data_IF_603908321150
#
_entry.id   IF_603908321150
#
_cell.length_a   1.000
_cell.length_b   1.000
_cell.length_c   1.000
_cell.angle_alpha   90.00
_cell.angle_beta   90.00
_cell.angle_gamma   90.00
#
_symmetry.space_group_name_H-M   'P 1'
#
loop_
_entity.id
_entity.type
_entity.pdbx_description
1 polymer ?
#
# COMPACT_ATOMS: atom_id res chain seq x y z
N UNK A 1 0.22 4.21 -22.22
CA UNK A 1 1.47 3.70 -21.47
C UNK A 1 1.71 2.63 -22.66
N UNK A 2 2.87 3.12 -23.34
CA UNK A 2 3.76 2.23 -23.98
C UNK A 2 4.62 1.61 -23.30
N UNK A 3 5.29 0.89 -23.94
CA UNK A 3 6.32 -0.60 -23.55
C UNK A 3 7.34 0.20 -23.07
N UNK A 4 7.83 1.32 -23.62
CA UNK A 4 9.09 2.36 -22.80
C UNK A 4 8.76 2.35 -21.61
N UNK A 5 7.59 3.35 -21.36
CA UNK A 5 7.02 3.53 -20.45
C UNK A 5 6.71 2.37 -19.10
N UNK A 6 6.43 1.53 -19.48
CA UNK A 6 6.12 -0.28 -18.29
C UNK A 6 7.78 -0.41 -18.21
N UNK A 7 8.72 -0.14 -18.87
CA UNK A 7 10.23 -0.66 -18.68
C UNK A 7 10.82 0.44 -17.80
N UNK A 8 10.66 1.78 -18.38
CA UNK A 8 10.97 3.05 -16.84
C UNK A 8 10.22 2.85 -15.56
N UNK A 9 9.05 2.14 -15.49
CA UNK A 9 8.46 1.89 -14.13
C UNK A 9 8.48 0.75 -13.75
N UNK A 10 9.44 0.05 -14.00
CA UNK A 10 10.23 -1.58 -13.40
C UNK A 10 11.42 -1.22 -13.14
N UNK A 11 12.16 -0.50 -13.78
CA UNK A 11 13.32 -0.14 -13.53
C UNK A 11 13.60 1.08 -12.22
N UNK A 12 12.57 1.86 -12.06
CA UNK A 12 12.21 2.52 -10.92
C UNK A 12 11.69 2.16 -9.72
N UNK A 13 10.71 1.04 -10.03
CA UNK A 13 10.58 0.02 -9.13
C UNK A 13 11.94 -0.93 -8.10
N UNK A 14 12.66 -1.09 -9.32
CA UNK A 14 13.92 -2.11 -8.94
C UNK A 14 14.65 -1.26 -8.08
N UNK A 15 15.13 0.02 -8.38
CA UNK A 15 15.77 1.48 -8.20
C UNK A 15 15.09 2.56 -8.10
N UNK A 16 14.41 3.92 -7.21
CA UNK A 16 14.07 4.26 -7.68
C UNK A 16 15.07 5.69 -7.55
N UNK A 17 16.30 5.39 -7.09
CA UNK A 17 17.69 5.99 -6.78
C UNK A 17 18.60 6.30 -8.25
N UNK A 18 18.06 5.52 -9.16
CA UNK A 18 19.03 5.83 -10.52
C UNK A 18 18.81 6.68 -11.15
N UNK A 19 19.93 7.59 -11.63
CA UNK A 19 20.12 8.39 -12.69
C UNK A 19 19.42 8.46 -13.94
N UNK A 20 19.00 9.71 -14.48
CA UNK A 20 18.18 9.20 -15.63
C UNK A 20 19.11 9.67 -16.79
N UNK A 21 20.59 9.16 -16.93
CA UNK A 21 21.54 8.72 -17.58
C UNK A 21 21.42 7.34 -17.72
N UNK A 22 21.22 6.90 -16.67
CA UNK A 22 20.93 5.06 -16.02
C UNK A 22 19.50 4.23 -16.87
N UNK A 23 18.80 5.16 -16.31
CA UNK A 23 17.13 4.68 -16.72
C UNK A 23 17.12 4.93 -18.35
N UNK A 24 17.77 6.30 -19.17
CA UNK A 24 17.62 5.95 -20.48
C UNK A 24 18.51 5.02 -20.90
N UNK A 25 19.44 4.47 -20.53
CA UNK A 25 20.06 3.81 -20.85
C UNK A 25 19.69 2.44 -21.24
N UNK A 26 18.84 2.06 -19.98
CA UNK A 26 18.08 1.09 -19.93
C UNK A 26 16.87 0.49 -20.63
N UNK A 27 16.49 1.74 -21.53
CA UNK A 27 15.32 1.80 -22.30
C UNK A 27 15.78 2.40 -23.74
N UNK A 28 16.81 2.52 -24.20
CA UNK A 28 17.01 2.76 -25.55
C UNK A 28 16.96 4.48 -25.05
N UNK A 29 16.82 5.07 -24.45
CA UNK A 29 16.77 6.74 -24.25
C UNK A 29 17.66 7.56 -23.91
N UNK A 30 17.98 8.81 -24.65
CA UNK A 30 18.74 9.70 -23.72
C UNK A 30 18.41 10.17 -22.26
N UNK A 31 19.35 10.84 -21.38
CA UNK A 31 19.13 11.29 -20.21
C UNK A 31 17.48 11.96 -20.00
N UNK A 32 17.70 13.18 -20.95
CA UNK A 32 16.78 14.07 -21.16
C UNK A 32 15.30 13.44 -22.04
N UNK A 33 15.54 12.28 -22.62
CA UNK A 33 13.87 11.51 -22.32
C UNK A 33 13.61 11.12 -21.67
N UNK A 34 14.38 9.86 -21.08
CA UNK A 34 13.88 9.51 -19.62
C UNK A 34 13.71 10.43 -18.93
N UNK A 35 13.71 11.38 -18.48
CA UNK A 35 13.60 12.06 -17.44
C UNK A 35 12.02 12.93 -18.07
N UNK A 36 11.72 13.27 -18.97
CA UNK A 36 10.78 13.67 -19.72
C UNK A 36 9.53 12.70 -19.63
N UNK A 37 9.89 11.48 -19.99
CA UNK A 37 8.79 10.14 -19.41
C UNK A 37 8.30 10.24 -17.77
N UNK A 38 9.63 10.23 -16.89
CA UNK A 38 9.07 10.40 -15.70
C UNK A 38 8.46 10.69 -15.34
N UNK A 39 8.73 12.45 -15.80
CA UNK A 39 8.01 13.58 -15.25
C UNK A 39 6.52 13.26 -15.62
N UNK A 40 5.69 13.06 -17.09
CA UNK A 40 4.90 12.91 -17.59
C UNK A 40 4.10 11.95 -16.46
N UNK A 41 4.79 10.74 -16.17
CA UNK A 41 4.41 9.73 -15.45
C UNK A 41 3.75 10.08 -14.16
N UNK A 42 4.27 10.87 -13.68
CA UNK A 42 4.85 11.71 -12.26
C UNK A 42 2.73 12.39 -12.42
N UNK A 43 2.84 12.94 -13.22
CA UNK A 43 1.64 14.00 -13.91
C UNK A 43 0.51 13.36 -14.11
N UNK A 44 0.31 12.54 -14.87
CA UNK A 44 -0.86 11.29 -14.67
C UNK A 44 -0.98 10.26 -14.05
N UNK A 45 -0.35 10.51 -12.84
CA UNK A 45 -0.26 10.03 -11.65
C UNK A 45 -0.36 8.40 -11.25
N UNK A 46 0.39 7.79 -13.18
CA UNK A 46 1.20 6.40 -13.00
C UNK A 46 2.26 6.64 -11.91
N UNK A 47 3.29 7.16 -11.75
CA UNK A 47 4.07 7.17 -10.26
C UNK A 47 3.20 7.90 -9.30
N UNK A 48 2.84 7.78 -8.27
CA UNK A 48 1.90 7.78 -7.23
C UNK A 48 2.85 9.07 -6.23
N UNK A 49 4.30 8.39 -5.82
CA UNK A 49 4.96 8.53 -4.84
C UNK A 49 6.34 7.75 -5.02
N UNK A 50 7.51 8.49 -4.78
CA UNK A 50 9.07 7.67 -4.23
C UNK A 50 9.15 7.85 -3.08
N UNK A 51 9.21 6.34 -2.57
CA UNK A 51 9.94 5.52 -1.30
C UNK A 51 10.71 4.66 -1.01
N UNK A 52 11.06 4.92 -0.01
CA UNK A 52 11.98 3.69 0.23
C UNK A 52 10.91 2.26 0.91
N UNK A 53 11.11 0.98 0.76
CA UNK A 53 10.72 0.02 1.46
C UNK A 53 11.12 -0.11 3.15
N UNK A 54 10.51 -0.26 4.23
CA UNK A 54 11.31 -0.33 5.72
C UNK A 54 10.88 -1.74 5.82
N UNK A 55 12.09 -2.46 6.55
CA UNK A 55 11.65 -4.09 7.20
C UNK A 55 10.72 -3.18 8.61
N UNK A 56 9.26 -3.49 8.26
CA UNK A 56 8.50 -3.91 9.74
C UNK A 56 8.71 -3.57 10.79
N UNK A 57 9.64 -5.41 11.18
CA UNK A 57 9.86 -5.75 12.48
C UNK A 57 11.13 -4.86 13.32
N UNK A 58 11.92 -3.92 12.41
CA UNK A 58 13.10 -2.75 12.73
C UNK A 58 12.08 -1.54 13.37
N UNK A 59 11.42 -1.46 12.36
CA UNK A 59 10.49 -0.68 13.09
C UNK A 59 9.14 -0.44 14.21
N UNK A 60 9.20 -1.44 14.38
CA UNK A 60 8.14 -1.86 15.59
C UNK A 60 6.92 -2.17 15.18
N UNK A 61 6.77 -2.96 14.44
CA UNK A 61 5.77 -3.37 13.00
C UNK A 61 5.58 -4.80 12.81
N UNK A 62 6.33 -5.93 13.71
CA UNK A 62 6.21 -6.98 13.64
C UNK A 62 5.02 -7.78 13.44
N UNK A 63 4.06 -7.40 14.24
CA UNK A 63 2.75 -8.13 14.20
C UNK A 63 2.25 -7.63 13.18
N UNK A 64 1.90 -8.52 12.40
CA UNK A 64 1.05 -7.87 11.15
C UNK A 64 -0.33 -8.75 11.23
N UNK A 65 -1.60 -8.23 11.45
CA UNK A 65 -3.15 -8.89 11.13
C UNK A 65 -3.92 -7.80 9.92
N UNK A 66 -5.11 -9.06 9.82
CA UNK A 66 -5.92 -8.10 8.81
C UNK A 66 -7.26 -8.57 10.03
N UNK A 67 -8.38 -7.41 9.79
CA UNK A 67 -9.55 -6.96 10.79
C UNK A 67 -9.93 -7.02 9.68
N UNK A 68 -11.50 -7.67 9.54
CA UNK A 68 -12.65 -7.36 9.05
C UNK A 68 -13.51 -6.96 10.13
N UNK A 69 -14.49 -5.95 9.81
CA UNK A 69 -14.39 -4.60 10.55
C UNK A 69 -16.24 -4.93 10.10
N UNK A 70 -17.38 -5.49 10.81
CA UNK A 70 -18.76 -5.32 10.91
C UNK A 70 -19.45 -4.11 10.90
N UNK A 71 -20.15 -3.88 10.46
CA UNK A 71 -20.76 -2.64 10.77
C UNK A 71 -22.56 -2.41 10.28
N UNK A 72 -23.45 -1.98 11.05
CA UNK A 72 -24.58 -1.77 10.80
C UNK A 72 -24.78 -0.56 10.14
N UNK A 73 -23.77 0.23 9.27
CA UNK A 73 -24.19 1.70 8.90
C UNK A 73 -23.23 1.38 7.60
N UNK A 74 -23.33 2.54 6.68
CA UNK A 74 -22.46 2.46 5.41
C UNK A 74 -21.18 2.80 6.34
N UNK A 75 -19.82 3.09 5.44
CA UNK A 75 -18.24 3.07 6.41
C UNK A 75 -17.75 3.93 5.41
N UNK A 76 -18.20 4.00 4.23
CA UNK A 76 -17.57 4.50 3.04
C UNK A 76 -17.08 6.20 3.16
N UNK A 77 -18.05 6.74 4.38
CA UNK A 77 -17.31 8.33 4.77
C UNK A 77 -16.30 7.99 5.90
N UNK A 78 -16.05 6.90 6.42
CA UNK A 78 -15.23 6.67 7.84
C UNK A 78 -14.24 6.89 7.55
N UNK A 79 -13.25 7.32 6.27
CA UNK A 79 -12.22 7.06 6.14
C UNK A 79 -11.00 7.63 6.79
N UNK A 80 -11.36 8.95 7.45
CA UNK A 80 -10.56 9.88 8.99
C UNK A 80 -10.37 8.93 9.97
N UNK A 81 -11.70 8.88 10.37
CA UNK A 81 -11.69 7.91 11.64
C UNK A 81 -10.56 6.33 11.32
N UNK A 82 -10.20 6.00 10.46
CA UNK A 82 -9.23 4.76 9.85
C UNK A 82 -8.08 5.37 9.83
N UNK A 83 -7.85 6.44 9.25
CA UNK A 83 -7.01 6.79 8.94
C UNK A 83 -6.24 7.92 10.47
N UNK A 84 -6.44 8.12 11.37
CA UNK A 84 -6.20 8.51 12.53
C UNK A 84 -5.18 7.26 13.29
N UNK A 85 -6.23 5.87 13.11
CA UNK A 85 -5.21 4.87 13.65
C UNK A 85 -4.12 4.77 12.49
N UNK A 86 -2.33 5.55 13.26
CA UNK A 86 -1.44 4.87 12.38
C UNK A 86 -1.22 3.65 12.18
N UNK A 87 -0.99 2.72 13.22
CA UNK A 87 -1.18 1.60 12.66
C UNK A 87 -2.09 0.42 11.80
N UNK A 88 -2.72 0.99 11.03
CA UNK A 88 -3.89 1.11 9.84
C UNK A 88 -3.03 1.47 8.51
N UNK A 89 -2.21 0.39 8.12
CA UNK A 89 -1.61 0.59 7.35
C UNK A 89 -2.78 0.60 5.73
N UNK A 90 -3.51 0.16 5.88
CA UNK A 90 -4.71 0.05 4.54
C UNK A 90 -6.15 -0.62 4.97
N UNK A 91 -7.37 0.45 4.21
CA UNK A 91 -8.35 0.32 5.00
C UNK A 91 -8.94 0.39 3.46
N UNK A 92 -10.16 -0.90 2.98
CA UNK A 92 -10.86 -0.98 2.15
C UNK A 92 -12.40 -1.21 2.42
N UNK A 93 -13.18 -0.51 1.82
CA UNK A 93 -14.49 -0.93 2.04
C UNK A 93 -14.80 -1.72 0.81
N UNK A 94 -15.63 -3.42 1.47
CA UNK A 94 -15.33 -4.49 0.52
C UNK A 94 -16.84 -4.74 0.72
N UNK A 95 -17.20 -5.83 -0.64
CA UNK A 95 -18.55 -6.01 -0.51
C UNK A 95 -18.55 -7.83 0.01
N UNK A 96 -19.03 -8.11 1.12
CA UNK A 96 -19.13 -9.29 1.67
C UNK A 96 -19.65 -9.76 2.87
N UNK A 97 -19.14 -10.36 3.70
CA UNK A 97 -19.24 -10.82 4.54
C UNK A 97 -18.88 -9.78 5.96
N UNK A 98 -18.34 -8.86 5.26
CA UNK A 98 -18.00 -7.71 6.33
C UNK A 98 -17.87 -6.09 5.69
N UNK A 99 -18.10 -5.08 6.48
CA UNK A 99 -18.04 -3.93 5.67
C UNK A 99 -16.73 -3.27 5.09
N UNK A 100 -15.69 -3.69 6.13
CA UNK A 100 -13.97 -3.10 6.19
C UNK A 100 -13.42 -4.01 6.09
N UNK A 101 -11.92 -4.38 5.34
CA UNK A 101 -10.62 -4.77 5.58
C UNK A 101 -10.21 -3.95 5.97
N UNK A 102 -9.01 -3.69 6.92
CA UNK A 102 -7.78 -3.31 7.71
C UNK A 102 -6.80 -4.02 7.84
N UNK A 103 -5.41 -3.81 6.96
CA UNK A 103 -4.43 -4.51 7.31
C UNK A 103 -3.56 -3.21 8.46
N UNK A 104 -3.43 -4.09 9.37
CA UNK A 104 -2.64 -3.72 10.61
C UNK A 104 -0.93 -3.98 10.62
N UNK A 105 -0.34 -3.32 11.66
CA UNK A 105 0.85 -3.60 12.18
C UNK A 105 0.98 -3.06 13.07
N UNK A 106 1.65 -4.19 14.12
CA UNK A 106 1.78 -3.41 15.86
C UNK A 106 2.78 -4.23 16.11
N UNK A 107 3.66 -3.26 17.65
CA UNK A 107 4.83 -4.16 18.21
C UNK A 107 4.39 -5.70 18.66
N UNK A 108 3.44 -5.57 19.28
CA UNK A 108 2.77 -6.69 20.00
C UNK A 108 1.42 -6.86 19.60
N UNK A 109 0.88 -8.27 20.76
CA UNK A 109 -0.55 -8.54 20.03
C UNK A 109 -1.04 -7.86 21.28
N UNK A 110 -0.60 -7.23 22.87
CA UNK A 110 -1.17 -6.45 23.07
C UNK A 110 -1.71 -4.87 22.61
N UNK A 111 -0.75 -4.80 22.40
CA UNK A 111 -1.01 -3.23 20.88
C UNK A 111 -2.21 -3.86 19.89
N UNK A 112 -1.92 -4.52 19.27
CA UNK A 112 -3.11 -5.02 18.31
C UNK A 112 -4.79 -5.01 19.06
N UNK A 113 -4.13 -5.56 20.08
CA UNK A 113 -5.88 -5.25 21.30
C UNK A 113 -6.05 -3.70 21.44
N UNK A 114 -5.17 -3.17 21.38
CA UNK A 114 -6.11 -1.63 21.43
C UNK A 114 -6.35 -1.13 20.70
N UNK A 115 -5.85 -1.64 19.44
CA UNK A 115 -6.21 -0.83 17.90
C UNK A 115 -7.29 -1.39 17.12
N UNK A 116 -7.79 -2.89 18.13
CA UNK A 116 -8.98 -3.19 17.91
C UNK A 116 -9.86 -2.61 18.58
N UNK A 117 -9.54 -2.16 19.70
CA UNK A 117 -10.49 -1.32 20.73
C UNK A 117 -10.96 0.02 20.07
N UNK A 118 -10.02 0.91 20.07
CA UNK A 118 -10.16 1.65 18.84
C UNK A 118 -11.19 1.89 17.81
N UNK A 119 -10.81 0.52 16.69
CA UNK A 119 -11.69 0.45 16.03
C UNK A 119 -13.22 0.25 16.36
N UNK A 120 -12.96 -0.50 17.02
CA UNK A 120 -14.69 -0.93 17.97
C UNK A 120 -15.10 0.50 18.06
N UNK A 121 -14.71 1.18 18.78
CA UNK A 121 -14.97 2.56 19.38
C UNK A 121 -15.30 3.86 18.34
N UNK A 122 -15.13 3.64 16.96
CA UNK A 122 -15.74 4.48 15.71
C UNK A 122 -16.82 4.23 15.42
N UNK A 123 -17.84 5.12 15.14
CA UNK A 123 -19.26 5.07 15.07
C UNK A 123 -20.10 4.30 13.94
N UNK A 124 -20.69 3.04 14.46
CA UNK A 124 -21.55 2.60 13.49
C UNK A 124 -20.81 0.96 13.66
N UNK A 125 -19.50 0.89 13.83
CA UNK A 125 -18.70 -0.57 14.11
C UNK A 125 -19.43 -1.53 14.72
N UNK A 126 -19.89 -2.72 14.47
CA UNK A 126 -20.78 -3.43 15.27
C UNK A 126 -19.70 -4.85 15.48
N UNK A 127 -18.58 -4.99 15.00
CA UNK A 127 -17.87 -6.04 15.38
C UNK A 127 -16.31 -5.65 14.77
N UNK A 128 -15.89 -6.74 15.40
CA UNK A 128 -14.18 -6.60 14.31
C UNK A 128 -14.00 -8.41 14.56
N UNK A 129 -13.46 -8.58 13.60
CA UNK A 129 -12.20 -9.92 13.55
C UNK A 129 -11.33 -10.24 12.60
N UNK A 130 -10.23 -10.24 13.99
CA UNK A 130 -9.00 -10.24 13.82
C UNK A 130 -8.36 -11.75 13.04
N UNK A 131 -7.88 -11.56 11.83
CA UNK A 131 -6.13 -12.57 11.52
C UNK A 131 -5.18 -12.25 12.01
N UNK A 132 -4.27 -12.93 12.24
CA UNK A 132 -2.81 -12.33 12.90
C UNK A 132 -2.05 -13.24 11.89
N UNK A 133 -1.36 -12.69 11.24
CA UNK A 133 -0.24 -13.82 10.13
C UNK A 133 0.49 -14.25 10.92
N UNK A 134 1.17 -15.41 10.74
CA UNK A 134 2.02 -16.20 11.52
C UNK A 134 3.37 -16.36 10.68
N UNK A 135 3.15 -16.09 9.22
CA UNK A 135 4.43 -16.20 8.75
C UNK A 135 3.65 -15.38 7.13
N UNK A 136 4.58 -14.18 6.67
CA UNK A 136 4.85 -14.04 4.92
C UNK A 136 5.55 -14.58 4.30
N UNK A 137 5.19 -15.34 2.94
CA UNK A 137 5.97 -16.18 2.22
C UNK A 137 6.82 -14.64 1.43
N UNK A 138 5.29 -13.63 0.73
CA UNK A 138 6.17 -12.76 0.33
C UNK A 138 4.89 -11.62 -0.45
N UNK A 139 5.95 -10.56 0.18
CA UNK A 139 4.88 -9.42 -1.03
C UNK A 139 5.67 -8.87 -1.99
N UNK A 140 4.97 -8.12 -2.78
CA UNK A 140 5.48 -7.42 -3.76
C UNK A 140 4.61 -6.39 -4.71
N UNK A 141 5.26 -5.55 -4.90
CA UNK A 141 4.43 -4.33 -6.05
C UNK A 141 3.90 -4.59 -6.93
N UNK A 142 2.79 -4.24 -7.60
CA UNK A 142 2.18 -4.10 -8.64
C UNK A 142 3.22 -4.25 -9.83
N UNK A 143 2.87 -5.25 -10.97
CA UNK A 143 4.04 -5.05 -12.09
C UNK A 143 3.31 -4.09 -12.75
N UNK A 144 4.71 -3.68 -13.45
CA UNK A 144 3.99 -2.68 -14.99
C UNK A 144 3.25 -3.58 -15.95
N UNK A 145 3.74 -4.36 -15.95
CA UNK A 145 2.71 -5.48 -17.34
C UNK A 145 1.54 -5.98 -16.55
N UNK A 146 1.22 -5.43 -15.38
CA UNK A 146 -0.28 -6.21 -15.35
C UNK A 146 -1.22 -5.42 -16.14
N UNK A 147 -1.96 -6.05 -17.00
CA UNK A 147 -3.13 -5.92 -18.03
C UNK A 147 -2.24 -5.26 -19.46
N UNK A 148 -1.05 -5.86 -19.75
CA UNK A 148 -0.31 -5.50 -21.30
C UNK A 148 -0.77 -6.41 -22.08
N UNK A 149 -1.74 -7.79 -21.92
CA UNK A 149 -2.34 -8.13 -22.96
C UNK A 149 -3.58 -7.74 -23.60
#
# INVERSE_FOLDING_TARGET
MDHIDRALLAQLQQDAGQSYAALGQAVGLSAGAAHERVRKLRERGAIRRTTVEVDPATVGGAVLAYVMVDSVAWMGDSAEEFAALPEILEAHVIAGSASVLVKVRTATTERLQDVLRRIYAIEGVSGTQATVVLETFFERPVSPELGAG
#
